data_IF_728299025822
#
_entry.id   IF_728299025822
#
_cell.length_a   1.000
_cell.length_b   1.000
_cell.length_c   1.000
_cell.angle_alpha   90.00
_cell.angle_beta   90.00
_cell.angle_gamma   90.00
#
_symmetry.space_group_name_H-M   'P 1'
#
loop_
_entity.id
_entity.type
_entity.pdbx_description
1 polymer ?
#
# COMPACT_ATOMS: atom_id res chain seq x y z
N UNK A 1 -18.65 -10.23 22.53
CA UNK A 1 -18.40 -10.01 21.43
C UNK A 1 -17.17 -8.82 20.92
N UNK A 2 -15.86 -9.40 19.84
CA UNK A 2 -14.91 -8.52 19.59
C UNK A 2 -15.58 -7.08 19.96
N UNK A 3 -16.47 -6.53 19.55
CA UNK A 3 -17.56 -5.16 19.60
C UNK A 3 -18.40 -4.63 20.43
N UNK A 4 -17.98 -5.40 21.78
CA UNK A 4 -19.09 -5.21 23.00
C UNK A 4 -18.76 -4.46 23.65
N UNK A 5 -17.15 -3.89 23.27
CA UNK A 5 -16.43 -2.49 24.86
C UNK A 5 -16.22 -1.35 23.03
N UNK A 6 -16.76 -1.21 21.79
CA UNK A 6 -16.33 -0.66 21.23
C UNK A 6 -17.37 0.51 21.09
N UNK A 7 -16.61 1.73 21.17
CA UNK A 7 -17.26 3.26 20.99
C UNK A 7 -18.15 3.79 20.14
N UNK A 8 -19.41 3.92 20.85
CA UNK A 8 -19.97 4.56 19.55
C UNK A 8 -19.92 6.05 19.64
N UNK A 9 -19.60 6.58 18.45
CA UNK A 9 -19.11 8.30 18.37
C UNK A 9 -20.46 8.44 17.20
N UNK A 10 -21.73 9.51 17.73
CA UNK A 10 -22.55 10.08 16.96
C UNK A 10 -22.01 11.05 16.14
N UNK A 11 -21.88 11.63 14.79
CA UNK A 11 -21.35 12.20 13.75
C UNK A 11 -22.84 12.56 13.04
N UNK A 12 -22.25 13.87 12.20
CA UNK A 12 -22.84 14.31 11.24
C UNK A 12 -21.57 14.71 9.88
N UNK A 13 -21.31 13.68 8.91
CA UNK A 13 -20.07 14.11 8.25
C UNK A 13 -20.91 15.52 7.15
N UNK A 14 -22.12 15.26 6.67
CA UNK A 14 -22.44 16.38 5.89
C UNK A 14 -22.37 17.79 6.50
N UNK A 15 -22.86 17.89 7.72
CA UNK A 15 -23.01 18.80 8.37
C UNK A 15 -21.67 19.18 9.39
N UNK A 16 -20.73 18.08 9.37
CA UNK A 16 -19.40 18.31 10.29
C UNK A 16 -19.33 18.35 11.69
N UNK A 17 -20.53 17.81 12.02
CA UNK A 17 -20.56 17.45 13.30
C UNK A 17 -20.36 16.56 14.10
N UNK A 18 -19.38 16.90 15.10
CA UNK A 18 -18.38 16.11 15.82
C UNK A 18 -17.25 15.10 15.21
N UNK A 19 -16.63 15.75 14.30
CA UNK A 19 -15.55 15.03 13.71
C UNK A 19 -14.32 15.32 14.45
N UNK A 20 -14.43 16.43 15.50
CA UNK A 20 -13.47 17.10 16.45
C UNK A 20 -13.05 15.21 17.51
N UNK A 21 -14.77 15.14 18.18
CA UNK A 21 -14.80 14.04 19.08
C UNK A 21 -14.36 12.42 18.20
N UNK A 22 -14.62 12.32 16.99
CA UNK A 22 -14.56 10.90 16.51
C UNK A 22 -12.95 10.97 16.78
N UNK A 23 -12.32 12.32 16.11
CA UNK A 23 -10.61 11.79 15.97
C UNK A 23 -9.95 11.89 17.77
N UNK A 24 -10.35 12.28 18.36
CA UNK A 24 -10.34 11.84 19.71
C UNK A 24 -10.22 10.85 20.34
N UNK A 25 -11.90 10.24 19.90
CA UNK A 25 -12.15 8.90 19.90
C UNK A 25 -11.06 7.75 19.30
N UNK A 26 -10.46 7.83 17.87
CA UNK A 26 -9.75 7.34 17.56
C UNK A 26 -8.28 7.13 17.97
N UNK A 27 -7.79 8.62 18.01
CA UNK A 27 -6.21 8.53 18.99
C UNK A 27 -6.72 7.95 20.53
N UNK A 28 -7.67 8.09 21.45
CA UNK A 28 -7.56 7.17 22.56
C UNK A 28 -8.07 5.95 22.47
N UNK A 29 -8.68 5.51 21.60
CA UNK A 29 -8.55 3.89 21.41
C UNK A 29 -7.65 3.24 20.36
N UNK A 30 -7.36 3.73 19.41
CA UNK A 30 -6.60 2.73 18.50
C UNK A 30 -4.68 3.20 18.70
N UNK A 31 -4.44 2.54 18.95
CA UNK A 31 -3.05 2.44 19.42
C UNK A 31 -1.73 2.37 18.20
N UNK A 32 -1.31 3.04 18.38
CA UNK A 32 -0.23 3.07 17.29
C UNK A 32 0.40 1.83 17.13
N UNK A 33 0.58 0.98 16.03
CA UNK A 33 1.41 -0.34 16.29
C UNK A 33 2.88 0.33 16.20
N UNK A 34 3.85 -0.86 17.16
CA UNK A 34 5.18 -0.74 17.02
C UNK A 34 5.38 -1.26 15.13
N UNK A 35 6.47 -0.22 14.89
CA UNK A 35 6.88 -1.01 13.68
C UNK A 35 8.59 -1.33 13.78
N UNK A 36 8.93 -1.99 13.13
CA UNK A 36 10.45 -2.77 12.89
C UNK A 36 10.94 -2.37 11.58
N UNK A 37 11.90 -0.91 11.35
CA UNK A 37 12.27 -0.55 10.12
C UNK A 37 13.60 -1.79 9.56
N UNK A 38 13.91 -2.67 10.32
CA UNK A 38 14.87 -3.72 10.43
C UNK A 38 14.26 -4.79 10.08
N UNK A 39 13.26 -5.11 10.14
CA UNK A 39 12.67 -6.37 9.17
C UNK A 39 12.57 -6.34 8.25
N UNK A 40 12.37 -7.38 7.07
CA UNK A 40 12.23 -7.86 5.89
C UNK A 40 11.24 -7.42 5.62
N UNK A 41 11.11 -6.37 4.38
CA UNK A 41 9.90 -5.58 4.00
C UNK A 41 9.13 -6.50 3.18
N UNK A 42 8.07 -6.21 3.72
CA UNK A 42 6.67 -6.68 3.64
C UNK A 42 5.25 -5.49 3.00
N UNK A 43 5.60 -5.24 1.69
CA UNK A 43 4.99 -4.53 1.15
C UNK A 43 3.19 -5.33 0.93
N UNK A 44 1.77 -4.68 1.17
CA UNK A 44 0.76 -5.48 0.57
C UNK A 44 0.04 -4.87 -0.43
N UNK A 45 0.36 -5.09 -1.47
CA UNK A 45 -0.74 -4.69 -2.61
C UNK A 45 -2.05 -4.48 -2.43
N UNK A 46 -2.56 -3.55 -2.83
CA UNK A 46 -3.75 -3.80 -2.42
C UNK A 46 -4.88 -3.14 -4.22
N UNK A 47 -3.67 -2.31 -5.04
CA UNK A 47 -3.91 -1.57 -5.96
C UNK A 47 -2.89 -1.61 -7.13
N UNK A 48 -2.92 -1.71 -8.65
CA UNK A 48 -2.00 -0.96 -9.51
C UNK A 48 -2.70 -0.48 -10.53
N UNK A 49 -1.61 0.36 -11.23
CA UNK A 49 -1.63 1.54 -12.00
C UNK A 49 -1.04 1.60 -13.13
N UNK A 50 -1.85 2.27 -14.55
CA UNK A 50 -0.40 2.29 -15.35
C UNK A 50 -0.65 4.07 -15.25
N UNK A 51 0.74 4.95 -15.49
CA UNK A 51 0.71 6.17 -15.66
C UNK A 51 0.86 6.54 -17.22
N UNK A 52 0.77 5.72 -17.87
CA UNK A 52 1.37 5.88 -19.38
C UNK A 52 -0.24 6.75 -20.04
N UNK A 53 -0.17 7.76 -20.38
CA UNK A 53 -1.32 8.05 -21.26
C UNK A 53 -1.40 7.72 -22.78
N UNK A 54 -3.11 7.23 -23.06
CA UNK A 54 -2.75 7.36 -24.66
C UNK A 54 -2.06 7.91 -25.69
N UNK A 55 -0.96 6.64 -26.44
CA UNK A 55 -0.55 7.59 -27.55
C UNK A 55 0.92 7.71 -27.33
N UNK A 56 1.48 7.33 -25.63
CA UNK A 56 2.94 7.46 -25.14
C UNK A 56 3.30 6.15 -26.19
N UNK A 57 4.56 6.94 -26.60
CA UNK A 57 5.49 6.32 -27.67
C UNK A 57 6.48 4.75 -26.62
N UNK A 58 6.76 3.71 -27.47
CA UNK A 58 7.15 2.74 -26.94
C UNK A 58 8.62 3.07 -26.02
N UNK A 59 8.83 4.08 -26.28
CA UNK A 59 10.29 4.47 -25.93
C UNK A 59 9.98 5.29 -24.86
N UNK A 60 8.94 5.66 -24.44
CA UNK A 60 8.94 6.60 -23.28
C UNK A 60 7.69 6.06 -22.38
N UNK A 61 7.85 4.81 -22.66
CA UNK A 61 7.01 4.18 -21.39
C UNK A 61 7.37 4.32 -19.99
N UNK A 62 6.74 4.34 -18.75
CA UNK A 62 7.57 4.19 -17.27
C UNK A 62 6.67 2.77 -17.08
N UNK A 63 7.29 2.45 -15.95
CA UNK A 63 7.30 0.93 -15.21
C UNK A 63 5.77 1.39 -14.35
N UNK A 64 5.29 0.07 -14.58
CA UNK A 64 3.67 -0.02 -13.68
C UNK A 64 4.16 0.37 -12.10
N UNK A 65 2.76 0.64 -11.36
CA UNK A 65 2.65 1.83 -9.94
C UNK A 65 2.06 0.48 -9.65
N UNK A 66 2.21 0.50 -7.83
CA UNK A 66 1.63 -0.44 -7.17
C UNK A 66 1.86 0.43 -5.89
N UNK A 67 -0.11 0.36 -5.56
CA UNK A 67 -0.41 1.07 -4.53
C UNK A 67 -0.91 0.01 -3.25
N UNK A 68 -0.31 0.27 -2.33
CA UNK A 68 -1.10 -0.40 -0.63
C UNK A 68 -0.04 0.13 0.74
N UNK A 69 0.11 -0.90 1.37
CA UNK A 69 0.73 -0.33 2.47
C UNK A 69 2.05 -1.16 2.82
N UNK A 70 2.95 -0.95 3.52
CA UNK A 70 3.66 -0.99 3.93
C UNK A 70 3.78 -1.72 5.57
N UNK A 71 3.90 -3.51 5.73
CA UNK A 71 3.32 -3.94 6.94
C UNK A 71 4.53 -4.19 7.84
N UNK A 72 5.53 -3.82 7.52
CA UNK A 72 7.06 -4.14 8.11
C UNK A 72 7.90 -3.43 7.27
N UNK A 73 9.35 -3.15 7.94
CA UNK A 73 10.61 -3.37 6.98
C UNK A 73 10.57 -1.55 6.59
N UNK A 74 11.95 -1.62 5.48
CA UNK A 74 11.62 -0.47 4.87
C UNK A 74 12.14 -0.77 3.28
N UNK A 75 11.70 -0.05 2.61
CA UNK A 75 11.99 0.15 1.48
C UNK A 75 12.34 1.94 0.47
N UNK A 76 13.73 1.71 -0.26
CA UNK A 76 14.20 2.29 -0.77
C UNK A 76 13.98 2.45 -2.09
N UNK A 77 14.25 3.32 -2.76
CA UNK A 77 14.58 3.80 -4.45
C UNK A 77 15.84 3.10 -4.44
N UNK A 78 15.63 2.23 -5.48
CA UNK A 78 17.03 1.39 -6.01
C UNK A 78 16.70 -0.19 -5.41
N UNK A 79 15.78 -0.33 -4.61
CA UNK A 79 15.63 -1.56 -4.09
C UNK A 79 15.07 -2.79 -4.88
N UNK A 80 15.80 -3.87 -5.48
CA UNK A 80 15.41 -5.05 -6.12
C UNK A 80 14.32 -5.71 -5.08
N UNK A 81 13.31 -5.80 -5.48
CA UNK A 81 11.83 -6.36 -4.83
C UNK A 81 11.21 -8.11 -5.89
N UNK A 82 11.19 -8.73 -5.48
CA UNK A 82 10.15 -10.02 -5.64
C UNK A 82 7.98 -9.57 -5.60
N UNK A 83 7.69 -9.71 -6.35
CA UNK A 83 6.42 -9.80 -6.80
C UNK A 83 5.19 -11.04 -6.55
N UNK A 84 5.20 -11.42 -5.24
CA UNK A 84 4.40 -12.85 -5.10
C UNK A 84 3.20 -12.85 -4.82
N UNK A 85 2.34 -13.57 -5.42
CA UNK A 85 2.68 -14.71 -6.15
C UNK A 85 3.21 -14.15 -7.79
N UNK A 86 3.08 -13.20 -8.23
CA UNK A 86 3.32 -12.79 -9.59
C UNK A 86 2.17 -13.31 -10.65
N UNK A 87 2.84 -13.74 -11.77
CA UNK A 87 2.39 -14.03 -13.20
C UNK A 87 1.56 -15.63 -12.88
N UNK A 88 0.32 -15.75 -12.97
CA UNK A 88 -0.60 -16.67 -13.55
C UNK A 88 -0.36 -17.41 -14.68
N UNK A 89 0.30 -18.61 -14.98
CA UNK A 89 0.56 -19.39 -16.11
C UNK A 89 -0.66 -20.41 -16.22
N UNK A 90 -1.21 -20.86 -17.23
CA UNK A 90 -1.67 -22.32 -17.40
C UNK A 90 -1.25 -22.98 -18.05
N UNK A 91 -0.57 -24.02 -17.84
CA UNK A 91 0.92 -25.25 -18.51
C UNK A 91 -0.10 -26.30 -18.16
N UNK A 92 -0.29 -26.84 -19.20
CA UNK A 92 -0.65 -28.19 -19.56
C UNK A 92 -2.42 -28.55 -18.71
N UNK A 93 -3.15 -27.63 -18.20
CA UNK A 93 -4.08 -27.91 -17.42
C UNK A 93 -3.16 -27.60 -15.93
N UNK A 94 -2.37 -27.17 -15.06
CA UNK A 94 -2.19 -26.72 -14.28
C UNK A 94 -1.96 -25.39 -14.22
N UNK A 95 -2.13 -24.71 -13.23
CA UNK A 95 -1.96 -23.74 -12.70
C UNK A 95 -0.77 -23.47 -12.44
N UNK A 96 0.23 -22.44 -12.61
CA UNK A 96 1.70 -22.25 -11.85
C UNK A 96 1.76 -20.68 -11.77
N UNK A 97 2.12 -20.36 -10.71
CA UNK A 97 2.36 -18.69 -10.39
C UNK A 97 3.65 -18.67 -10.66
N UNK A 98 4.48 -17.69 -11.13
CA UNK A 98 5.78 -17.26 -11.23
C UNK A 98 6.29 -15.78 -10.93
N UNK A 99 6.69 -15.76 -9.75
CA UNK A 99 7.18 -14.71 -9.41
C UNK A 99 7.92 -13.64 -10.04
N UNK A 100 7.60 -12.23 -10.10
CA UNK A 100 7.99 -11.08 -10.78
C UNK A 100 8.99 -10.78 -9.77
N UNK A 101 10.63 -10.38 -10.35
CA UNK A 101 11.79 -9.65 -10.02
C UNK A 101 11.52 -8.36 -10.64
N UNK A 102 11.86 -7.43 -9.41
CA UNK A 102 11.62 -5.78 -9.93
C UNK A 102 12.49 -5.00 -9.57
N UNK A 103 12.80 -3.37 -9.40
CA UNK A 103 13.28 -2.88 -9.05
C UNK A 103 12.38 -1.41 -9.06
N UNK A 104 12.49 -0.67 -7.34
CA UNK A 104 11.84 0.41 -7.01
C UNK A 104 11.97 1.52 -7.74
N UNK A 105 12.04 2.27 -8.82
CA UNK A 105 12.61 3.59 -9.62
C UNK A 105 11.98 4.70 -9.00
N UNK A 106 10.77 4.57 -8.18
CA UNK A 106 10.48 5.67 -7.27
C UNK A 106 9.23 5.33 -5.99
N UNK A 107 9.32 6.30 -5.26
CA UNK A 107 8.14 5.75 -4.09
C UNK A 107 7.62 7.34 -3.65
N UNK A 108 5.99 6.99 -3.33
CA UNK A 108 5.40 8.30 -2.86
C UNK A 108 4.65 7.88 -1.91
N UNK A 109 4.08 9.09 -0.99
CA UNK A 109 2.84 8.99 0.48
C UNK A 109 2.95 10.57 0.21
N UNK A 110 1.32 10.86 0.81
CA UNK A 110 1.05 11.60 1.04
C UNK A 110 1.28 13.06 -0.66
N UNK A 111 1.10 12.52 -1.63
CA UNK A 111 1.04 13.35 -2.77
C UNK A 111 2.54 13.48 -2.61
N UNK A 112 3.43 13.32 -1.87
CA UNK A 112 5.30 13.61 -1.80
C UNK A 112 5.88 12.62 -2.68
N UNK A 113 7.09 12.79 -3.44
CA UNK A 113 7.68 11.62 -3.96
C UNK A 113 8.98 11.97 -2.63
N UNK A 114 9.01 10.55 -2.66
CA UNK A 114 10.27 9.94 -0.96
C UNK A 114 11.19 9.04 -1.46
N UNK A 115 12.19 8.96 -0.66
CA UNK A 115 13.88 8.11 -0.91
C UNK A 115 13.58 6.97 -0.61
N UNK A 116 12.40 6.64 0.88
CA UNK A 116 12.69 5.56 1.72
C UNK A 116 10.89 5.51 2.25
N UNK A 117 10.75 4.58 2.42
CA UNK A 117 9.45 4.10 3.35
C UNK A 117 9.28 3.39 4.39
N UNK A 118 8.53 3.75 5.63
CA UNK A 118 9.09 2.60 6.91
C UNK A 118 7.39 2.83 7.45
#
# INVERSE_FOLDING_TARGET
SAYENAPIVPISAQARVNIDVLIKTIADTIPVPERNPDAIPIFLVARSFDINRPGTEPLKLQGGVLGGALKQGMLKVGDEIEISPGIRHDRQGKTVWEKINARIVGLKTGGESVAEIS
#
